data_IF_962910259048
#
_entry.id   IF_962910259048
#
_cell.length_a   1.000
_cell.length_b   1.000
_cell.length_c   1.000
_cell.angle_alpha   90.00
_cell.angle_beta   90.00
_cell.angle_gamma   90.00
#
_symmetry.space_group_name_H-M   'P 1'
#
loop_
_entity.id
_entity.type
_entity.pdbx_description
1 polymer ?
#
# COMPACT_ATOMS: atom_id res chain seq x y z
N UNK A 1 33.38 29.01 3.74
CA UNK A 1 33.21 28.77 2.28
C UNK A 1 31.97 28.60 2.04
N UNK A 2 31.23 30.19 1.86
CA UNK A 2 30.17 30.13 1.20
C UNK A 2 30.20 29.49 0.04
N UNK A 3 29.33 28.32 -0.32
CA UNK A 3 28.93 27.59 -1.35
C UNK A 3 28.38 28.35 -2.45
N UNK A 4 28.80 29.15 -3.45
CA UNK A 4 27.92 29.47 -4.61
C UNK A 4 26.75 28.68 -5.48
N UNK A 5 25.51 28.64 -4.91
CA UNK A 5 24.43 27.34 -5.41
C UNK A 5 24.27 28.17 -6.70
N UNK A 6 24.15 27.12 -7.27
CA UNK A 6 24.59 27.05 -9.04
C UNK A 6 23.09 28.15 -9.35
N UNK A 7 21.92 27.57 -8.75
CA UNK A 7 20.40 28.00 -9.39
C UNK A 7 19.97 29.29 -8.45
N UNK A 8 19.51 29.78 -8.97
CA UNK A 8 18.39 30.96 -7.69
C UNK A 8 17.58 30.40 -7.23
N UNK A 9 16.28 29.73 -8.00
CA UNK A 9 15.10 29.35 -7.70
C UNK A 9 15.04 27.63 -8.40
N UNK A 10 15.35 26.93 -8.13
CA UNK A 10 14.42 25.97 -8.47
C UNK A 10 12.78 24.98 -8.37
N UNK A 11 12.07 24.72 -9.29
CA UNK A 11 11.14 24.45 -9.57
C UNK A 11 11.04 22.67 -9.63
N UNK A 12 9.92 22.33 -8.25
CA UNK A 12 10.28 20.53 -8.04
C UNK A 12 8.64 20.30 -8.16
N UNK A 13 8.32 19.53 -9.49
CA UNK A 13 6.15 19.26 -9.71
C UNK A 13 6.23 18.06 -9.47
N UNK A 14 5.35 17.36 -8.41
CA UNK A 14 4.81 16.37 -8.30
C UNK A 14 3.38 15.70 -7.88
N UNK A 15 3.02 14.58 -7.62
CA UNK A 15 1.72 14.19 -6.77
C UNK A 15 2.96 13.84 -4.94
N UNK A 16 3.66 13.26 -5.09
CA UNK A 16 4.46 13.39 -3.90
C UNK A 16 3.10 12.46 -2.89
N UNK A 17 3.00 11.53 -3.01
CA UNK A 17 2.04 10.69 -2.54
C UNK A 17 3.53 9.70 -1.57
N UNK A 18 3.16 9.56 -0.59
CA UNK A 18 3.90 8.58 0.28
C UNK A 18 5.56 9.01 0.53
N UNK A 19 6.30 9.80 0.77
CA UNK A 19 7.09 10.54 0.53
C UNK A 19 8.38 9.38 0.62
N UNK A 20 9.12 9.13 -0.67
CA UNK A 20 9.41 7.57 -0.12
C UNK A 20 10.61 8.47 -1.26
N UNK A 21 11.81 7.24 -0.85
CA UNK A 21 13.23 7.76 -1.39
C UNK A 21 13.88 8.18 -3.07
N UNK A 22 12.79 7.46 -3.84
CA UNK A 22 13.05 8.45 -5.18
C UNK A 22 12.88 9.98 -5.54
N UNK A 23 11.34 9.93 -4.33
CA UNK A 23 10.67 11.29 -4.36
C UNK A 23 12.19 12.22 -3.66
N UNK A 24 12.78 11.82 -2.03
CA UNK A 24 13.91 12.35 -1.56
C UNK A 24 14.98 12.23 -2.17
N UNK A 25 15.26 11.34 -2.96
CA UNK A 25 16.38 11.63 -4.18
C UNK A 25 16.42 12.52 -4.95
N UNK A 26 15.02 13.31 -5.81
CA UNK A 26 14.53 14.03 -6.96
C UNK A 26 14.54 15.66 -5.89
N UNK A 27 14.48 15.74 -4.50
CA UNK A 27 14.39 17.06 -3.96
C UNK A 27 15.54 17.07 -3.30
N UNK A 28 16.42 16.12 -3.12
CA UNK A 28 18.02 16.64 -2.58
C UNK A 28 18.90 17.18 -3.78
N UNK A 29 18.45 16.35 -4.94
CA UNK A 29 18.93 17.25 -6.02
C UNK A 29 18.75 18.76 -6.01
N UNK A 30 17.39 19.22 -5.86
CA UNK A 30 17.02 20.16 -6.05
C UNK A 30 17.66 21.00 -5.07
N UNK A 31 17.43 20.49 -3.74
CA UNK A 31 17.85 21.78 -2.67
C UNK A 31 19.80 21.94 -2.85
N UNK A 32 20.13 20.98 -3.18
CA UNK A 32 21.65 20.97 -3.21
C UNK A 32 22.21 21.83 -3.50
N UNK A 33 21.62 22.41 -5.16
CA UNK A 33 22.24 23.53 -6.14
C UNK A 33 21.55 24.98 -6.24
N UNK A 34 20.40 24.64 -5.64
CA UNK A 34 19.63 25.86 -5.71
C UNK A 34 19.30 26.82 -3.98
N UNK A 35 19.60 27.92 -4.41
CA UNK A 35 19.58 29.43 -3.16
C UNK A 35 17.47 28.60 -2.96
N UNK A 36 16.95 28.75 -3.60
CA UNK A 36 15.42 28.55 -3.50
C UNK A 36 14.63 27.05 -3.85
N UNK A 37 13.94 26.53 -3.49
CA UNK A 37 13.09 25.63 -3.85
C UNK A 37 11.69 25.63 -3.59
N UNK A 38 11.17 25.70 -4.71
CA UNK A 38 9.55 25.10 -4.73
C UNK A 38 8.73 24.05 -5.38
N UNK A 39 8.22 23.66 -4.07
CA UNK A 39 7.45 22.36 -4.45
C UNK A 39 6.24 22.33 -4.96
N UNK A 40 6.02 22.03 -5.84
CA UNK A 40 4.74 22.52 -6.44
C UNK A 40 3.82 21.04 -6.59
N UNK A 41 3.31 20.23 -5.33
CA UNK A 41 2.30 19.34 -5.09
C UNK A 41 0.58 19.48 -5.93
N UNK A 42 0.68 18.36 -6.33
CA UNK A 42 -1.06 18.41 -7.27
C UNK A 42 -2.32 18.35 -6.30
N UNK A 43 -3.03 18.94 -6.57
CA UNK A 43 -4.50 19.28 -6.22
C UNK A 43 -5.02 17.66 -5.54
N UNK A 44 -5.94 17.24 -5.15
CA UNK A 44 -6.72 16.55 -4.48
C UNK A 44 -7.17 15.12 -5.81
N UNK A 45 -7.97 16.51 -6.75
CA UNK A 45 -8.57 16.24 -7.75
C UNK A 45 -7.79 15.77 -8.88
N UNK A 46 -6.44 16.17 -8.87
CA UNK A 46 -5.41 15.61 -10.11
C UNK A 46 -4.94 14.54 -9.57
N UNK A 47 -4.76 14.31 -8.15
CA UNK A 47 -4.25 12.82 -7.45
C UNK A 47 -4.66 11.89 -7.53
N UNK A 48 -6.29 12.05 -7.24
CA UNK A 48 -7.33 10.92 -7.08
C UNK A 48 -7.67 10.26 -8.58
N UNK A 49 -7.41 11.15 -9.76
CA UNK A 49 -7.22 10.75 -11.11
C UNK A 49 -6.25 9.41 -10.88
N UNK A 50 -5.20 8.95 -10.57
CA UNK A 50 -4.51 8.11 -10.74
C UNK A 50 -4.64 6.98 -9.71
N UNK A 51 -5.38 7.11 -8.70
CA UNK A 51 -5.56 6.88 -7.59
C UNK A 51 -6.93 6.89 -6.35
N UNK A 52 -7.80 6.79 -5.78
CA UNK A 52 -8.41 7.24 -4.79
C UNK A 52 -7.76 6.69 -3.33
N UNK A 53 -6.15 5.93 -3.46
CA UNK A 53 -5.92 5.73 -2.51
C UNK A 53 -4.67 6.70 -1.81
N UNK A 54 -4.44 7.66 -3.07
CA UNK A 54 -3.55 8.83 -2.83
C UNK A 54 -3.61 9.71 -1.54
N UNK A 55 -2.82 9.56 -0.83
CA UNK A 55 -2.95 11.04 0.16
C UNK A 55 -3.39 11.88 0.37
N UNK A 56 -4.26 12.70 1.23
CA UNK A 56 -4.63 14.51 0.83
C UNK A 56 -3.54 15.19 0.67
N UNK A 57 -4.23 16.07 0.35
CA UNK A 57 -3.07 17.16 -0.41
C UNK A 57 -2.24 17.90 1.16
N UNK A 58 -2.87 17.78 2.34
CA UNK A 58 -2.44 18.57 3.49
C UNK A 58 -1.61 17.30 3.87
N UNK A 59 -2.26 16.10 3.79
CA UNK A 59 -0.70 14.96 4.45
C UNK A 59 0.18 15.15 3.57
N UNK A 60 0.33 14.80 2.44
CA UNK A 60 1.29 15.23 1.88
C UNK A 60 2.28 16.51 1.38
N UNK A 61 1.21 17.35 1.80
CA UNK A 61 2.04 19.18 1.75
C UNK A 61 2.59 19.37 3.59
N UNK A 62 2.38 18.27 4.52
CA UNK A 62 3.04 18.07 5.78
C UNK A 62 3.70 17.25 6.22
N UNK A 63 3.81 16.06 5.25
CA UNK A 63 5.38 15.18 5.05
C UNK A 63 6.49 15.73 4.48
N UNK A 64 6.14 16.82 2.98
CA UNK A 64 7.03 17.46 2.72
C UNK A 64 7.56 18.78 3.29
N UNK A 65 7.09 19.39 4.44
CA UNK A 65 7.16 20.49 4.97
C UNK A 65 7.94 19.99 6.60
N UNK A 66 8.13 18.62 6.84
CA UNK A 66 8.65 17.82 7.91
C UNK A 66 9.86 17.82 7.37
N UNK A 67 10.11 17.30 6.09
CA UNK A 67 10.91 16.77 5.20
C UNK A 67 11.95 17.97 4.50
N UNK A 68 11.26 19.48 4.67
CA UNK A 68 11.71 20.38 4.57
C UNK A 68 12.64 21.09 5.41
N UNK A 69 11.91 20.99 6.88
CA UNK A 69 11.90 21.69 7.92
C UNK A 69 13.68 20.76 8.20
N UNK A 70 13.77 19.39 7.86
CA UNK A 70 15.09 19.32 8.35
C UNK A 70 16.42 19.43 7.49
N UNK A 71 16.26 20.12 5.92
CA UNK A 71 17.19 20.61 5.69
C UNK A 71 17.53 21.97 5.95
N UNK A 72 19.10 22.27 5.99
CA UNK A 72 19.26 23.36 5.45
C UNK A 72 20.23 23.71 4.78
N UNK A 73 20.30 25.11 4.76
CA UNK A 73 21.16 26.43 4.10
C UNK A 73 20.17 26.43 2.66
N UNK A 74 19.00 25.74 2.45
CA UNK A 74 18.34 25.84 1.08
C UNK A 74 16.79 26.36 1.41
N UNK A 75 16.21 27.61 1.31
CA UNK A 75 14.94 28.00 1.19
C UNK A 75 13.70 27.41 0.50
N UNK A 76 12.98 26.54 1.52
CA UNK A 76 12.18 25.68 0.45
C UNK A 76 10.41 26.25 0.76
N UNK A 77 10.06 26.46 0.17
CA UNK A 77 8.33 26.37 -0.01
C UNK A 77 7.49 25.11 -0.75
N UNK A 78 6.10 25.14 -0.25
CA UNK A 78 5.24 24.08 -0.89
C UNK A 78 4.04 24.92 -0.99
N UNK A 79 3.43 24.13 -2.53
CA UNK A 79 2.40 24.99 -2.79
C UNK A 79 2.12 24.00 -3.78
N UNK A 80 0.53 24.55 -3.81
CA UNK A 80 -0.97 23.62 -4.45
C UNK A 80 -0.66 23.56 -6.25
N UNK A 81 -0.67 22.86 -6.74
CA UNK A 81 -0.54 23.21 -8.10
C UNK A 81 -1.91 22.40 -8.50
N UNK A 82 -2.83 23.31 -9.48
CA UNK A 82 -4.19 23.00 -10.24
C UNK A 82 -4.17 22.70 -11.47
N UNK A 83 -2.87 22.71 -12.39
CA UNK A 83 -2.75 22.28 -13.54
C UNK A 83 -1.88 21.43 -14.11
N UNK A 84 -1.41 21.10 -15.12
CA UNK A 84 -0.38 20.26 -15.39
C UNK A 84 1.33 21.07 -15.58
N UNK A 85 1.10 22.36 -15.57
CA UNK A 85 2.47 23.25 -15.78
C UNK A 85 2.38 24.21 -14.76
N UNK A 86 1.61 24.41 -13.86
CA UNK A 86 1.80 25.09 -12.44
C UNK A 86 2.42 26.87 -13.09
N UNK A 87 3.03 27.15 -11.98
CA UNK A 87 3.70 28.91 -12.16
C UNK A 87 4.72 28.70 -13.73
N UNK A 88 5.64 27.42 -13.45
CA UNK A 88 6.93 27.05 -14.78
C UNK A 88 6.93 28.02 -16.21
N UNK A 89 5.86 28.00 -16.74
CA UNK A 89 5.52 28.89 -17.87
C UNK A 89 5.72 30.62 -17.92
N UNK A 90 5.62 30.94 -16.78
CA UNK A 90 5.29 32.11 -16.65
C UNK A 90 6.57 32.75 -15.00
N UNK A 91 6.80 31.88 -14.46
CA UNK A 91 7.36 32.02 -13.57
C UNK A 91 8.94 32.62 -13.89
N UNK A 92 9.20 34.43 -13.59
CA UNK A 92 10.09 35.43 -13.81
C UNK A 92 11.24 34.53 -13.07
N UNK A 93 11.48 34.21 -11.98
CA UNK A 93 12.59 34.15 -10.96
C UNK A 93 13.63 32.53 -11.02
N UNK A 94 12.69 31.97 -11.98
CA UNK A 94 13.35 30.51 -11.75
C UNK A 94 14.13 30.42 -13.01
N UNK A 95 14.63 29.83 -12.40
CA UNK A 95 16.22 29.35 -13.37
C UNK A 95 16.13 27.73 -13.76
N UNK A 96 15.66 27.14 -12.97
CA UNK A 96 15.90 25.52 -13.28
C UNK A 96 14.63 25.00 -13.03
N UNK A 97 14.47 23.51 -13.54
CA UNK A 97 13.34 22.79 -12.97
C UNK A 97 13.66 21.41 -12.84
N UNK A 98 13.11 20.12 -11.63
CA UNK A 98 13.81 18.79 -12.03
C UNK A 98 12.74 17.95 -12.15
N UNK A 99 13.02 17.17 -12.93
CA UNK A 99 12.46 16.24 -14.00
C UNK A 99 12.77 14.76 -13.60
N UNK A 100 11.95 13.96 -13.30
CA UNK A 100 12.16 12.22 -13.77
C UNK A 100 12.15 11.97 -15.50
N UNK A 101 12.63 10.59 -15.48
CA UNK A 101 12.67 10.37 -17.00
C UNK A 101 10.75 10.76 -17.84
N UNK A 102 10.09 10.27 -17.59
CA UNK A 102 8.73 10.16 -17.29
C UNK A 102 8.34 12.02 -17.35
N UNK A 103 8.96 12.56 -16.51
CA UNK A 103 8.69 14.04 -16.53
C UNK A 103 9.34 14.85 -16.98
N UNK A 104 10.30 14.36 -17.94
CA UNK A 104 11.50 15.58 -18.85
C UNK A 104 10.47 15.94 -20.16
N UNK A 105 10.00 15.07 -20.83
CA UNK A 105 8.54 15.52 -22.01
C UNK A 105 8.25 17.04 -21.38
N UNK A 106 7.41 16.69 -20.00
CA UNK A 106 6.91 17.89 -19.72
C UNK A 106 7.87 18.70 -19.71
N UNK A 107 8.87 19.20 -19.04
CA UNK A 107 9.78 20.20 -19.13
C UNK A 107 10.36 20.77 -20.32
N UNK A 108 10.65 19.60 -21.26
CA UNK A 108 10.83 20.38 -22.54
C UNK A 108 9.40 21.19 -22.92
N UNK A 109 8.33 21.10 -22.99
CA UNK A 109 7.08 21.51 -23.10
C UNK A 109 7.09 23.13 -22.43
N UNK A 110 7.26 23.19 -21.44
CA UNK A 110 7.24 24.34 -20.24
C UNK A 110 8.42 25.16 -20.89
N UNK A 111 9.75 24.67 -20.80
CA UNK A 111 10.51 25.67 -22.17
C UNK A 111 9.90 26.02 -22.93
N UNK A 112 9.05 25.72 -24.14
CA UNK A 112 8.45 25.67 -25.35
C UNK A 112 7.76 26.97 -24.86
N UNK A 113 7.13 26.61 -23.94
CA UNK A 113 5.97 27.98 -23.71
C UNK A 113 6.74 29.21 -23.05
N UNK A 114 7.88 29.19 -22.56
CA UNK A 114 8.27 29.97 -21.73
C UNK A 114 9.40 30.81 -22.82
N UNK A 115 9.46 30.15 -23.60
CA UNK A 115 10.32 31.01 -24.93
C UNK A 115 9.48 31.50 -25.57
N UNK A 116 8.32 31.53 -26.02
CA UNK A 116 6.96 31.85 -26.39
C UNK A 116 6.51 33.55 -25.38
N UNK A 117 6.85 33.13 -24.21
CA UNK A 117 6.59 34.32 -22.97
C UNK A 117 7.64 35.25 -23.29
N UNK A 118 8.45 35.01 -23.87
CA UNK A 118 9.95 36.14 -23.76
C UNK A 118 10.96 35.80 -22.38
N UNK A 119 10.50 34.14 -22.14
CA UNK A 119 11.68 33.88 -20.62
C UNK A 119 12.44 32.95 -21.79
N UNK A 120 13.72 33.11 -20.69
CA UNK A 120 14.70 32.10 -20.64
C UNK A 120 14.24 30.49 -19.93
N UNK A 121 14.75 29.97 -20.94
CA UNK A 121 14.79 28.13 -20.53
C UNK A 121 14.90 28.18 -19.12
N UNK A 122 14.13 26.86 -18.64
CA UNK A 122 14.78 26.43 -16.92
C UNK A 122 16.22 25.63 -17.65
N UNK A 123 16.99 25.63 -16.71
CA UNK A 123 18.00 24.23 -16.80
C UNK A 123 16.74 23.01 -16.26
N UNK A 124 17.05 22.00 -16.87
CA UNK A 124 16.12 20.92 -16.57
C UNK A 124 17.28 19.66 -15.55
N UNK A 125 17.32 19.83 -14.77
CA UNK A 125 17.65 18.39 -13.69
C UNK A 125 17.29 17.02 -13.59
N UNK A 126 17.32 16.37 -14.53
CA UNK A 126 17.09 15.10 -14.81
C UNK A 126 17.66 13.90 -13.62
N UNK A 127 16.93 13.48 -13.00
CA UNK A 127 17.30 12.48 -11.82
C UNK A 127 16.74 11.01 -12.19
N UNK A 128 17.29 10.25 -12.21
CA UNK A 128 17.21 8.74 -12.23
C UNK A 128 16.02 8.28 -11.45
N UNK A 129 15.31 7.05 -11.38
CA UNK A 129 15.04 6.53 -10.61
C UNK A 129 15.77 5.74 -9.53
N UNK A 130 15.07 5.18 -8.14
CA UNK A 130 16.05 4.03 -7.75
C UNK A 130 15.06 3.09 -7.96
N UNK A 131 16.02 1.81 -7.79
CA UNK A 131 15.43 0.70 -8.31
C UNK A 131 15.31 -0.09 -6.45
N UNK A 132 13.88 -0.84 -6.31
CA UNK A 132 13.58 -1.68 -5.41
C UNK A 132 14.70 -2.45 -5.17
N UNK A 133 14.70 -3.34 -3.83
CA UNK A 133 15.82 -4.16 -3.57
C UNK A 133 15.64 -5.73 -4.93
N UNK A 134 14.51 -6.09 -4.66
CA UNK A 134 13.94 -7.19 -5.42
C UNK A 134 13.68 -6.68 -6.87
N UNK A 135 14.09 -5.25 -7.05
CA UNK A 135 13.40 -5.10 -8.37
C UNK A 135 12.72 -3.92 -8.81
N UNK A 136 12.26 -3.35 -9.99
CA UNK A 136 11.11 -2.62 -10.08
C UNK A 136 11.83 -1.10 -9.58
N UNK A 137 10.69 -0.20 -10.07
CA UNK A 137 11.08 1.32 -9.49
C UNK A 137 10.60 1.94 -8.48
N UNK A 138 10.91 2.23 -7.09
CA UNK A 138 10.85 2.93 -6.25
C UNK A 138 9.18 4.25 -6.72
N UNK A 139 8.40 3.75 -6.45
CA UNK A 139 7.29 4.66 -6.88
C UNK A 139 6.21 4.75 -5.77
N UNK A 140 5.63 5.83 -6.26
CA UNK A 140 4.17 6.01 -5.25
C UNK A 140 3.23 4.82 -5.33
N UNK A 141 3.04 4.18 -6.58
CA UNK A 141 1.94 3.30 -7.07
C UNK A 141 2.72 1.72 -6.46
N UNK A 142 3.89 1.75 -6.39
CA UNK A 142 4.66 0.40 -6.05
C UNK A 142 4.34 0.38 -4.31
N UNK A 143 4.64 1.65 -4.00
CA UNK A 143 4.19 1.40 -2.51
C UNK A 143 2.39 1.04 -1.97
N UNK A 144 1.74 2.03 -2.58
CA UNK A 144 0.77 1.41 -2.45
C UNK A 144 -0.09 -0.09 -2.93
N UNK A 145 0.35 -0.73 -3.99
CA UNK A 145 0.43 -1.70 -4.25
C UNK A 145 0.86 -2.89 -3.42
N UNK A 146 1.47 -2.88 -2.47
CA UNK A 146 1.81 -3.79 -1.34
C UNK A 146 3.44 -4.35 -2.21
N UNK A 147 3.71 -3.46 -3.04
CA UNK A 147 5.01 -4.35 -3.68
C UNK A 147 6.60 -4.16 -2.84
N UNK A 148 6.59 -2.86 -2.11
CA UNK A 148 7.70 -2.33 -1.48
C UNK A 148 7.41 -1.74 -0.24
N UNK A 149 8.15 -0.96 0.52
CA UNK A 149 7.93 0.20 1.34
C UNK A 149 8.66 1.25 0.77
N UNK A 150 8.45 2.58 1.95
CA UNK A 150 9.03 3.77 1.17
C UNK A 150 10.25 3.58 1.23
N UNK A 151 11.31 3.01 1.57
CA UNK A 151 12.92 2.38 0.90
C UNK A 151 13.28 1.74 -0.18
N UNK A 152 12.22 1.13 -0.78
CA UNK A 152 12.34 -0.26 -1.65
C UNK A 152 12.61 -1.27 -1.23
N UNK A 153 12.53 -1.60 -0.11
CA UNK A 153 12.34 -3.26 0.74
C UNK A 153 11.12 -3.59 0.59
N UNK A 154 11.45 -4.89 -0.07
CA UNK A 154 9.62 -5.66 0.09
C UNK A 154 9.05 -5.94 1.01
N UNK A 155 7.48 -6.19 1.37
CA UNK A 155 7.36 -6.53 2.82
C UNK A 155 7.28 -7.63 3.43
N UNK A 156 7.14 -8.77 2.44
CA UNK A 156 8.04 -9.92 2.64
C UNK A 156 9.13 -10.58 1.26
N UNK A 157 10.46 -10.55 1.92
CA UNK A 157 11.20 -10.83 0.96
C UNK A 157 10.73 -12.36 0.38
N UNK A 158 11.20 -12.13 -1.07
CA UNK A 158 11.49 -13.44 -1.90
C UNK A 158 11.51 -15.17 -1.24
N UNK A 159 12.86 -14.61 -0.55
CA UNK A 159 13.38 -15.62 0.76
C UNK A 159 12.90 -16.64 1.27
N UNK A 160 11.99 -15.53 1.85
CA UNK A 160 11.34 -15.97 3.42
C UNK A 160 9.82 -16.56 2.57
N UNK A 161 8.99 -15.88 1.12
CA UNK A 161 8.16 -16.41 0.50
C UNK A 161 8.40 -17.59 -0.15
N UNK A 162 9.38 -18.24 -0.30
CA UNK A 162 9.92 -19.40 -0.44
C UNK A 162 10.49 -20.62 0.40
N UNK A 163 10.20 -20.42 1.25
CA UNK A 163 10.88 -20.67 2.53
C UNK A 163 9.30 -21.03 3.68
N UNK A 164 10.06 -22.44 4.03
CA UNK A 164 8.68 -22.83 5.06
C UNK A 164 9.12 -22.46 6.39
N UNK A 165 8.26 -21.34 6.79
CA UNK A 165 8.20 -20.90 8.58
C UNK A 165 7.41 -21.07 9.54
N UNK A 166 8.08 -21.64 10.47
CA UNK A 166 7.52 -21.90 11.85
C UNK A 166 7.27 -20.88 12.80
N UNK A 167 5.83 -20.39 13.04
CA UNK A 167 5.42 -19.94 14.48
C UNK A 167 6.34 -19.95 15.38
N UNK A 168 7.17 -18.94 16.19
CA UNK A 168 7.78 -19.43 17.12
C UNK A 168 6.61 -18.83 18.36
N UNK A 169 7.10 -19.89 19.10
CA UNK A 169 5.92 -19.81 20.73
C UNK A 169 5.76 -18.10 21.06
N UNK A 170 7.21 -17.81 21.19
CA UNK A 170 7.09 -16.16 21.84
C UNK A 170 5.37 -15.26 21.22
N UNK A 171 4.76 -15.82 20.02
CA UNK A 171 4.33 -15.40 19.36
C UNK A 171 2.68 -15.16 19.78
N UNK A 172 2.91 -16.49 20.23
CA UNK A 172 1.49 -16.71 21.10
C UNK A 172 0.69 -15.49 22.05
N UNK A 173 1.18 -14.59 22.24
CA UNK A 173 0.50 -14.19 23.65
C UNK A 173 -0.16 -12.78 22.07
N UNK A 174 0.77 -12.51 21.41
CA UNK A 174 0.95 -11.48 20.82
C UNK A 174 -0.08 -11.87 19.57
N UNK A 175 -0.01 -12.93 18.92
CA UNK A 175 -1.28 -13.24 17.93
C UNK A 175 -2.78 -13.74 18.68
N UNK A 176 -3.15 -14.26 20.12
CA UNK A 176 -4.44 -14.21 20.48
C UNK A 176 -4.93 -12.62 20.71
N UNK A 177 -4.10 -11.48 20.41
CA UNK A 177 -4.52 -9.85 20.76
C UNK A 177 -4.80 -9.65 19.10
N UNK A 178 -6.61 -9.30 19.07
CA UNK A 178 -6.90 -9.16 16.95
C UNK A 178 -6.18 -8.18 16.84
N UNK A 179 -5.58 -8.13 15.75
CA UNK A 179 -5.01 -7.48 14.64
C UNK A 179 -6.52 -6.51 14.23
N UNK A 180 -6.83 -5.66 14.94
CA UNK A 180 -8.33 -5.06 13.78
C UNK A 180 -9.06 -4.33 15.21
N UNK A 181 -10.10 -4.07 14.60
CA UNK A 181 -11.64 -3.80 15.15
C UNK A 181 -12.09 -4.58 15.29
N UNK A 182 -12.52 -5.28 16.43
CA UNK A 182 -13.39 -6.63 16.89
C UNK A 182 -15.11 -6.23 16.63
N UNK A 183 -15.79 -6.62 15.84
CA UNK A 183 -17.17 -6.19 15.63
C UNK A 183 -17.92 -7.45 16.75
N UNK A 184 -18.65 -7.51 17.48
CA UNK A 184 -19.21 -7.99 18.16
C UNK A 184 -20.55 -8.93 17.92
N UNK A 185 -20.53 -10.02 17.54
CA UNK A 185 -21.62 -10.87 17.38
C UNK A 185 -22.23 -11.72 18.25
N UNK A 186 -23.39 -12.31 18.45
CA UNK A 186 -23.69 -14.03 19.23
C UNK A 186 -23.25 -14.51 17.94
N UNK A 187 -22.64 -15.73 19.08
CA UNK A 187 -21.95 -17.06 18.06
C UNK A 187 -23.25 -17.52 17.44
N UNK A 188 -24.57 -17.61 17.78
CA UNK A 188 -25.83 -18.12 16.65
C UNK A 188 -25.91 -17.19 16.13
N UNK A 189 -25.55 -15.78 16.09
CA UNK A 189 -25.76 -14.88 15.29
C UNK A 189 -24.97 -14.34 14.30
N UNK A 190 -23.83 -14.64 13.42
CA UNK A 190 -22.62 -14.12 13.26
C UNK A 190 -22.92 -12.96 12.53
N UNK A 191 -24.46 -12.83 11.41
CA UNK A 191 -24.65 -12.03 11.17
C UNK A 191 -25.08 -9.96 11.09
N UNK A 192 -24.81 -10.33 12.63
CA UNK A 192 -25.02 -9.07 13.28
C UNK A 192 -23.41 -8.26 13.44
N UNK A 193 -22.54 -9.00 13.67
CA UNK A 193 -21.09 -9.01 13.90
C UNK A 193 -20.77 -8.47 12.85
N UNK A 194 -21.19 -9.41 11.27
CA UNK A 194 -20.98 -8.85 10.12
C UNK A 194 -21.17 -7.78 9.45
N UNK A 195 -22.85 -7.54 9.60
CA UNK A 195 -23.35 -6.48 9.45
C UNK A 195 -22.58 -4.86 9.70
N UNK A 196 -22.40 -4.94 11.19
CA UNK A 196 -21.92 -3.82 11.74
C UNK A 196 -20.36 -3.50 11.32
N UNK A 197 -19.59 -4.77 10.87
CA UNK A 197 -18.24 -4.38 10.44
C UNK A 197 -18.08 -4.07 9.27
N UNK A 198 -19.13 -4.44 8.10
CA UNK A 198 -19.79 -3.81 6.80
C UNK A 198 -20.09 -2.00 6.84
N UNK A 199 -20.75 -1.76 8.03
CA UNK A 199 -21.16 -0.35 8.05
C UNK A 199 -20.14 0.37 8.77
N UNK A 200 -19.40 -0.12 8.98
CA UNK A 200 -17.70 -0.09 9.52
C UNK A 200 -17.00 0.18 8.32
N UNK A 201 -17.06 -0.16 7.44
CA UNK A 201 -16.12 -0.19 6.15
C UNK A 201 -15.74 1.64 5.95
N UNK A 202 -14.43 2.06 5.69
CA UNK A 202 -14.40 3.25 4.99
C UNK A 202 -14.53 3.36 3.78
N UNK A 203 -14.61 4.53 3.61
CA UNK A 203 -14.59 4.87 1.96
C UNK A 203 -14.16 5.93 1.23
N UNK A 204 -12.96 5.65 0.40
CA UNK A 204 -12.81 4.27 -0.39
C UNK A 204 -11.59 3.17 0.40
N UNK A 205 -12.96 1.83 -0.34
CA UNK A 205 -12.23 0.71 0.18
C UNK A 205 -11.43 -0.28 -0.78
N UNK A 206 -10.33 -1.04 -0.97
CA UNK A 206 -9.86 -1.28 -1.86
C UNK A 206 -10.28 -2.93 -1.78
N UNK A 207 -10.06 -4.43 -1.80
CA UNK A 207 -10.58 -5.54 -2.03
C UNK A 207 -10.95 -6.35 -0.33
N UNK A 208 -12.40 -6.96 -0.04
CA UNK A 208 -12.94 -7.16 0.50
C UNK A 208 -11.94 -8.76 0.78
N UNK A 209 -11.46 -9.33 1.50
CA UNK A 209 -10.83 -10.59 1.92
C UNK A 209 -11.39 -10.86 3.45
N UNK A 210 -12.28 -12.21 3.03
CA UNK A 210 -12.56 -13.01 4.29
C UNK A 210 -11.69 -14.22 4.04
N UNK A 211 -11.36 -14.95 5.93
CA UNK A 211 -10.54 -15.57 6.35
C UNK A 211 -11.22 -16.82 7.21
N UNK A 212 -11.36 -17.78 6.87
CA UNK A 212 -12.66 -18.61 7.80
C UNK A 212 -13.39 -19.04 7.28
N UNK A 213 -14.04 -20.41 6.74
CA UNK A 213 -15.51 -20.36 6.48
C UNK A 213 -16.42 -19.86 6.69
N UNK A 214 -16.66 -20.04 8.48
CA UNK A 214 -17.88 -19.10 8.75
C UNK A 214 -18.08 -17.27 8.54
N UNK A 215 -16.82 -16.93 8.17
CA UNK A 215 -16.87 -15.53 7.97
C UNK A 215 -17.23 -15.47 6.90
N UNK A 216 -16.73 -16.12 5.53
CA UNK A 216 -16.92 -16.21 4.37
C UNK A 216 -18.38 -16.64 4.42
N UNK A 217 -18.81 -17.80 4.51
CA UNK A 217 -20.31 -17.73 4.65
C UNK A 217 -21.29 -17.10 5.10
N UNK A 218 -20.96 -16.43 6.53
CA UNK A 218 -21.66 -15.74 6.60
C UNK A 218 -21.68 -14.19 5.72
N UNK A 219 -20.81 -13.57 4.95
CA UNK A 219 -20.65 -12.85 3.91
C UNK A 219 -22.19 -13.64 2.57
N UNK A 220 -21.40 -14.31 2.54
CA UNK A 220 -22.08 -15.10 1.30
C UNK A 220 -23.80 -15.01 1.56
N UNK A 221 -24.24 -15.78 2.41
CA UNK A 221 -25.69 -16.15 2.93
C UNK A 221 -26.35 -14.29 3.34
N UNK A 222 -25.75 -13.14 3.78
CA UNK A 222 -25.95 -11.91 3.22
C UNK A 222 -25.88 -11.51 1.40
N UNK A 223 -25.96 -12.33 0.80
CA UNK A 223 -25.82 -11.76 -0.48
C UNK A 223 -24.62 -11.17 -1.16
N UNK A 224 -23.65 -11.08 -0.45
CA UNK A 224 -22.05 -10.25 -1.27
C UNK A 224 -21.52 -11.78 -0.89
N UNK A 225 -20.40 -11.43 -1.81
CA UNK A 225 -19.39 -12.22 -2.48
C UNK A 225 -17.87 -11.43 -2.10
N UNK A 226 -17.01 -11.78 -1.26
CA UNK A 226 -15.76 -11.69 -1.55
C UNK A 226 -15.11 -11.30 -2.29
N UNK A 227 -14.14 -10.18 -2.37
CA UNK A 227 -13.16 -10.51 -3.51
C UNK A 227 -12.31 -11.70 -3.02
N UNK A 228 -11.98 -12.17 -2.60
CA UNK A 228 -10.98 -13.15 -1.87
C UNK A 228 -11.06 -13.88 -0.90
N UNK A 229 -11.44 -15.13 -0.87
CA UNK A 229 -12.14 -15.61 0.40
C UNK A 229 -11.05 -16.99 0.64
N UNK A 230 -10.72 -17.38 2.17
CA UNK A 230 -9.38 -17.91 2.27
C UNK A 230 -10.26 -19.14 3.52
N UNK A 231 -10.59 -20.70 2.41
CA UNK A 231 -11.05 -21.60 3.80
C UNK A 231 -10.26 -22.96 3.90
N UNK A 232 -10.29 -23.28 5.21
CA UNK A 232 -9.83 -24.48 5.16
C UNK A 232 -10.94 -25.47 5.24
N UNK A 233 -12.39 -25.38 5.08
CA UNK A 233 -12.96 -26.53 4.78
C UNK A 233 -13.72 -27.06 6.35
N UNK A 234 -12.89 -26.62 7.82
CA UNK A 234 -12.96 -27.11 8.98
C UNK A 234 -13.22 -26.47 9.99
N UNK A 235 -14.34 -26.45 10.87
CA UNK A 235 -14.44 -25.96 11.74
C UNK A 235 -14.43 -26.78 13.28
N UNK A 236 -13.33 -26.68 14.41
CA UNK A 236 -13.21 -27.14 15.29
C UNK A 236 -12.93 -28.74 14.98
N UNK A 237 -11.56 -29.13 14.20
CA UNK A 237 -11.24 -30.46 13.50
C UNK A 237 -11.99 -31.42 13.37
N UNK A 238 -13.31 -31.00 13.36
CA UNK A 238 -14.29 -32.05 12.50
C UNK A 238 -14.79 -31.30 10.95
N UNK A 239 -15.10 -32.45 9.83
CA UNK A 239 -15.51 -31.92 8.87
C UNK A 239 -16.64 -31.26 8.99
N UNK A 240 -16.96 -29.88 8.62
CA UNK A 240 -17.99 -29.00 8.48
C UNK A 240 -19.31 -29.44 7.89
N UNK A 241 -20.83 -29.15 8.80
CA UNK A 241 -21.78 -29.97 8.19
C UNK A 241 -21.97 -29.31 7.34
N UNK A 242 -22.80 -30.37 5.82
CA UNK A 242 -23.17 -29.90 4.66
C UNK A 242 -23.73 -28.37 4.48
N UNK A 243 -24.66 -28.20 5.65
CA UNK A 243 -25.18 -26.59 5.67
C UNK A 243 -24.06 -25.31 6.48
N UNK A 244 -23.44 -25.44 6.63
CA UNK A 244 -22.13 -24.79 7.19
C UNK A 244 -20.72 -24.56 5.81
N UNK A 245 -20.75 -25.76 4.93
CA UNK A 245 -19.95 -25.59 3.80
C UNK A 245 -19.75 -24.50 3.31
N UNK A 246 -18.73 -23.93 2.45
CA UNK A 246 -18.81 -22.31 1.77
C UNK A 246 -19.18 -23.02 0.27
N UNK A 247 -20.44 -22.39 0.10
CA UNK A 247 -20.58 -22.44 -1.91
C UNK A 247 -19.59 -22.05 -2.78
N UNK A 248 -18.30 -22.56 -3.04
CA UNK A 248 -17.23 -22.05 -3.74
C UNK A 248 -17.56 -21.83 -4.76
N UNK A 249 -18.91 -22.34 -5.26
CA UNK A 249 -19.45 -22.03 -7.14
C UNK A 249 -19.71 -20.62 -6.81
N UNK A 250 -19.85 -19.77 -6.33
CA UNK A 250 -19.90 -18.36 -5.67
C UNK A 250 -18.64 -17.62 -6.54
N UNK A 251 -17.44 -18.06 -6.23
CA UNK A 251 -16.39 -17.31 -6.99
C UNK A 251 -16.14 -18.29 -8.11
N UNK A 252 -15.57 -16.89 -8.84
CA UNK A 252 -14.98 -17.15 -10.52
C UNK A 252 -13.88 -18.00 -10.65
N UNK A 253 -12.94 -18.06 -9.62
CA UNK A 253 -11.46 -18.71 -9.86
C UNK A 253 -11.40 -19.53 -8.09
N UNK A 254 -10.95 -20.69 -8.61
CA UNK A 254 -10.78 -21.37 -7.45
C UNK A 254 -9.10 -21.65 -7.50
N UNK A 255 -8.60 -21.92 -6.34
CA UNK A 255 -6.68 -22.12 -6.00
C UNK A 255 -6.32 -23.10 -4.94
N UNK A 256 -6.02 -23.99 -4.43
CA UNK A 256 -5.27 -24.57 -3.71
C UNK A 256 -4.23 -24.04 -2.52
N UNK A 257 -4.09 -24.39 -1.30
CA UNK A 257 -2.64 -23.88 -0.85
C UNK A 257 -2.17 -25.26 0.20
N UNK A 258 -1.38 -26.04 0.54
CA UNK A 258 -1.25 -26.80 1.29
C UNK A 258 -0.46 -25.87 2.64
N UNK A 259 -0.93 -25.82 3.64
CA UNK A 259 -0.57 -25.23 5.06
C UNK A 259 -0.78 -25.69 6.17
N UNK A 260 0.24 -26.64 6.85
CA UNK A 260 -0.07 -27.57 7.94
C UNK A 260 0.06 -26.37 9.50
N UNK A 261 -0.65 -26.89 10.70
CA UNK A 261 -0.80 -26.13 11.54
C UNK A 261 0.68 -25.12 12.15
N UNK A 262 0.64 -24.09 12.24
CA UNK A 262 1.16 -22.72 12.85
C UNK A 262 2.55 -22.83 12.02
N UNK A 263 2.13 -23.09 10.89
CA UNK A 263 3.36 -22.65 9.55
C UNK A 263 2.43 -21.72 8.29
N UNK A 264 3.95 -21.00 8.24
CA UNK A 264 3.42 -20.09 6.90
C UNK A 264 4.56 -21.26 5.62
N UNK A 265 4.02 -21.74 4.50
CA UNK A 265 4.59 -22.42 3.47
C UNK A 265 4.64 -21.13 1.87
N UNK A 266 5.59 -21.86 1.43
CA UNK A 266 5.88 -21.34 0.30
C UNK A 266 4.20 -21.70 -0.65
N UNK A 267 3.14 -22.74 -0.51
CA UNK A 267 2.37 -23.09 -1.35
C UNK A 267 1.24 -21.78 -0.93
N UNK A 268 0.65 -21.92 0.38
CA UNK A 268 0.25 -20.83 1.09
C UNK A 268 0.31 -19.13 0.46
N UNK A 269 1.94 -18.64 0.36
CA UNK A 269 2.43 -17.40 0.05
C UNK A 269 2.08 -17.29 -1.57
N UNK A 270 2.20 -18.28 -2.62
CA UNK A 270 1.90 -18.41 -3.79
C UNK A 270 0.90 -18.07 -4.25
N UNK A 271 -0.26 -18.88 -3.49
CA UNK A 271 -1.79 -18.60 -3.90
C UNK A 271 -2.35 -17.74 -3.41
N UNK A 272 -1.78 -16.80 -2.40
CA UNK A 272 -2.56 -15.40 -1.96
C UNK A 272 -1.97 -14.44 -2.81
N UNK A 273 -0.28 -14.86 -3.30
CA UNK A 273 -0.20 -13.87 -4.23
C UNK A 273 -0.83 -13.49 -5.59
N UNK A 274 -0.64 -14.81 -6.03
CA UNK A 274 -2.04 -15.12 -6.84
C UNK A 274 -3.19 -14.34 -6.90
N UNK A 275 -3.91 -14.89 -5.92
CA UNK A 275 -5.24 -14.28 -5.39
C UNK A 275 -5.41 -12.81 -5.42
N UNK A 276 -4.29 -12.04 -5.17
CA UNK A 276 -4.18 -10.71 -5.55
C UNK A 276 -4.20 -10.01 -6.06
N UNK A 277 -3.85 -10.61 -6.94
CA UNK A 277 -3.94 -9.78 -8.62
C UNK A 277 -4.71 -10.67 -9.62
N UNK A 278 -5.58 -11.22 -9.14
CA UNK A 278 -7.07 -11.53 -9.91
C UNK A 278 -7.94 -10.61 -10.00
N UNK A 279 -8.64 -10.48 -11.05
CA UNK A 279 -9.84 -9.57 -11.45
C UNK A 279 -10.83 -9.92 -11.03
N UNK A 280 -11.23 -11.40 -11.24
CA UNK A 280 -12.28 -11.59 -10.50
C UNK A 280 -12.42 -12.32 -8.98
N UNK A 281 -13.28 -12.74 -8.24
CA UNK A 281 -13.43 -13.41 -6.54
C UNK A 281 -12.81 -15.01 -7.15
N UNK A 282 -11.93 -14.72 -6.20
CA UNK A 282 -11.22 -16.05 -6.14
C UNK A 282 -11.88 -16.40 -4.49
N UNK A 283 -11.78 -18.49 -4.57
CA UNK A 283 -11.73 -18.64 -3.22
C UNK A 283 -10.76 -19.51 -3.17
N UNK A 284 -10.02 -19.67 -2.12
CA UNK A 284 -8.43 -20.38 -1.69
C UNK A 284 -8.82 -21.04 -0.75
N UNK A 285 -8.95 -22.99 -1.19
CA UNK A 285 -9.19 -23.63 -0.48
C UNK A 285 -7.74 -24.22 0.38
N UNK A 286 -7.40 -24.34 1.46
CA UNK A 286 -6.69 -24.35 2.18
C UNK A 286 -6.18 -25.91 3.11
N UNK A 287 -5.44 -26.62 2.30
CA UNK A 287 -5.02 -28.15 3.38
C UNK A 287 -4.44 -27.81 4.36
N UNK A 288 -4.70 -27.68 5.51
CA UNK A 288 -4.79 -27.32 6.62
C UNK A 288 -4.87 -26.19 7.54
N UNK A 289 -4.68 -25.11 8.15
CA UNK A 289 -4.67 -23.93 8.46
C UNK A 289 -4.48 -22.61 8.23
N UNK A 290 -5.15 -21.82 7.85
CA UNK A 290 -5.83 -20.16 7.21
C UNK A 290 -5.57 -19.55 8.37
N UNK A 291 -4.94 -19.66 9.52
CA UNK A 291 -5.46 -18.88 10.60
C UNK A 291 -3.82 -17.69 10.96
N UNK A 292 -2.86 -18.06 10.07
CA UNK A 292 -1.73 -16.81 10.04
C UNK A 292 -1.55 -16.31 8.67
N UNK A 293 -2.46 -16.72 7.83
CA UNK A 293 -2.41 -16.17 6.20
C UNK A 293 -2.92 -14.52 6.28
N UNK A 294 -3.45 -14.33 7.24
CA UNK A 294 -3.75 -12.50 7.37
C UNK A 294 -2.52 -11.71 7.53
N UNK A 295 -1.28 -12.48 8.34
CA UNK A 295 0.07 -11.73 8.27
C UNK A 295 0.36 -11.52 6.76
N UNK A 296 0.24 -12.61 6.10
CA UNK A 296 1.04 -12.51 4.54
C UNK A 296 0.09 -11.65 3.81
N UNK A 297 -1.60 -12.19 3.81
CA UNK A 297 -2.46 -10.98 3.12
C UNK A 297 -1.95 -9.31 3.57
N UNK A 298 -1.78 -9.40 4.36
CA UNK A 298 -1.42 -7.90 4.55
C UNK A 298 0.00 -7.29 4.12
N UNK A 299 1.05 -8.11 4.07
CA UNK A 299 2.53 -7.70 3.98
C UNK A 299 2.00 -7.26 1.92
N UNK A 300 1.43 -8.69 1.45
CA UNK A 300 1.15 -8.32 -0.05
C UNK A 300 0.05 -7.76 -0.47
N UNK A 301 -0.84 -7.45 0.07
CA UNK A 301 -2.08 -6.60 -0.51
C UNK A 301 -1.86 -5.29 -0.60
N UNK A 302 -2.41 -4.71 -1.52
CA UNK A 302 -2.48 -2.94 -1.69
C UNK A 302 -3.17 -2.49 -0.29
N UNK A 303 -2.70 -1.22 0.12
CA UNK A 303 -3.10 -0.33 0.85
C UNK A 303 -4.80 0.01 0.58
N UNK A 304 -5.38 -0.14 1.39
CA UNK A 304 -6.71 -0.28 1.39
C UNK A 304 -7.71 -1.34 1.58
N UNK A 305 -7.19 -2.62 1.30
CA UNK A 305 -7.65 -4.10 0.97
C UNK A 305 -8.03 -4.20 3.19
N UNK A 306 -9.31 -4.74 2.91
CA UNK A 306 -10.07 -4.78 4.14
C UNK A 306 -9.64 -6.44 4.59
N UNK A 307 -9.41 -6.99 5.62
CA UNK A 307 -9.35 -8.01 5.50
C UNK A 307 -10.24 -8.54 6.71
N UNK A 308 -10.87 -9.18 6.75
CA UNK A 308 -12.49 -9.84 7.99
C UNK A 308 -11.93 -11.63 8.27
N UNK A 309 -11.56 -11.71 9.57
CA UNK A 309 -11.89 -13.21 10.19
C UNK A 309 -11.76 -13.24 11.60
N UNK A 310 -12.70 -14.26 11.56
CA UNK A 310 -13.20 -14.66 12.84
C UNK A 310 -12.55 -14.71 13.93
N UNK A 311 -13.54 -14.63 15.14
CA UNK A 311 -12.88 -14.46 16.43
C UNK A 311 -13.34 -15.09 16.76
N UNK A 312 -13.04 -16.90 17.68
CA UNK A 312 -13.84 -17.23 17.97
C UNK A 312 -14.81 -16.81 19.59
N UNK A 313 -16.09 -17.29 19.83
CA UNK A 313 -16.74 -16.81 20.69
C UNK A 313 -17.19 -15.30 20.26
N UNK A 314 -16.51 -14.68 20.07
CA UNK A 314 -16.54 -12.75 20.28
C UNK A 314 -17.11 -12.36 19.04
N UNK A 315 -16.98 -12.90 17.78
CA UNK A 315 -17.42 -12.18 16.55
C UNK A 315 -16.78 -11.95 15.66
N UNK A 316 -16.53 -10.75 14.71
CA UNK A 316 -15.32 -10.67 13.37
C UNK A 316 -14.53 -9.20 13.93
N UNK A 317 -13.44 -9.81 13.13
CA UNK A 317 -12.29 -9.08 13.25
C UNK A 317 -11.90 -7.99 11.76
N UNK A 318 -11.98 -7.20 12.17
CA UNK A 318 -11.67 -6.07 10.89
C UNK A 318 -10.45 -5.46 10.77
N UNK A 319 -9.98 -5.76 9.50
CA UNK A 319 -8.42 -5.26 9.60
C UNK A 319 -7.81 -4.51 8.32
N UNK A 320 -7.77 -2.97 8.38
CA UNK A 320 -7.44 -2.05 7.16
C UNK A 320 -5.78 -2.54 6.52
N UNK A 321 -5.77 -2.84 5.37
CA UNK A 321 -4.24 -2.69 5.19
C UNK A 321 -3.22 -1.42 4.84
N UNK A 322 -2.91 -1.06 6.07
CA UNK A 322 -2.12 0.49 6.15
C UNK A 322 -0.95 -0.46 6.81
N UNK A 323 0.21 1.05 5.96
CA UNK A 323 1.52 1.15 6.13
C UNK A 323 2.32 0.53 7.39
N UNK A 324 1.15 0.98 8.47
CA UNK A 324 1.40 0.43 9.42
C UNK A 324 1.42 -0.89 10.24
N UNK A 325 0.52 -1.48 9.45
CA UNK A 325 -0.56 -3.01 9.65
C UNK A 325 0.54 -3.59 8.84
N UNK A 326 0.94 -3.49 8.08
CA UNK A 326 1.94 -4.12 7.10
C UNK A 326 3.55 -3.91 7.56
N UNK A 327 3.94 -3.36 8.34
CA UNK A 327 5.22 -3.08 9.43
C UNK A 327 5.00 -4.45 10.43
N UNK A 328 3.78 -3.78 11.38
CA UNK A 328 3.68 -4.79 12.12
C UNK A 328 3.35 -6.28 11.50
N UNK A 329 2.77 -6.67 10.70
CA UNK A 329 2.80 -7.89 9.94
C UNK A 329 4.22 -8.44 9.43
N UNK A 330 5.04 -7.64 8.84
CA UNK A 330 6.12 -8.03 9.05
C UNK A 330 7.43 -8.23 10.01
N UNK A 331 7.24 -7.99 10.86
CA UNK A 331 7.75 -7.52 11.98
C UNK A 331 7.53 -8.87 12.65
N UNK A 332 6.13 -9.73 12.74
CA UNK A 332 5.58 -10.82 13.33
C UNK A 332 6.14 -11.89 12.14
N UNK A 333 6.32 -12.00 10.93
CA UNK A 333 7.05 -12.77 10.11
C UNK A 333 8.32 -12.64 10.27
N UNK A 334 9.29 -11.92 11.00
CA UNK A 334 10.97 -11.68 11.32
C UNK A 334 11.25 -12.44 12.24
N UNK A 335 10.53 -12.84 13.13
CA UNK A 335 10.09 -13.72 14.40
C UNK A 335 9.85 -15.40 14.21
N UNK A 336 8.87 -15.62 13.09
CA UNK A 336 9.29 -16.77 12.87
C UNK A 336 10.90 -17.43 12.16
N UNK A 337 11.03 -19.02 12.62
CA UNK A 337 12.30 -19.85 12.32
C UNK A 337 11.98 -20.45 11.03
N UNK A 338 13.11 -20.70 10.52
CA UNK A 338 13.09 -21.21 9.23
C UNK A 338 13.00 -22.62 9.60
N UNK A 339 12.28 -23.80 8.91
CA UNK A 339 11.87 -25.38 9.22
C UNK A 339 12.91 -25.76 8.77
#
# INVERSE_FOLDING_TARGET
MTSTRRFRCCLVGGTFDRLHAGHRLLLNAASKDAEQVEIHITSDSMAESKSQFVQSFEDRRNELLNWADAQSGCKITVHQLNDNFGPAPKHLTADAIVATPETHGMCIAINEQRKSNGLSPLEIIEVMHLDGFEGGIISSSAVRNGHMDREGHPWMPMELRQTTLRMASVLDNELKTPMGVLFKGPEDDPEIGMAAALDGLPSPHGAIITVGDVTTKTMLDMGLTPDIALIDGQTKRTELEEDLKVNTKRFHHHLSAVNPAGLLTPSLNQAIAQALVAENSVVLEVEGEEDLAPLVIHCLAPIGTVVMYGQPRTGVVLQYTTLAVKQRCRHLISLFEVE
#
